data_IF_337863281049
#
_entry.id   IF_337863281049
#
_cell.length_a   1.000
_cell.length_b   1.000
_cell.length_c   1.000
_cell.angle_alpha   90.00
_cell.angle_beta   90.00
_cell.angle_gamma   90.00
#
_symmetry.space_group_name_H-M   'P 1'
#
loop_
_entity.id
_entity.type
_entity.pdbx_description
1 polymer ?
#
# COMPACT_ATOMS: atom_id res chain seq x y z
N UNK A 1 12.84 -65.43 15.98
CA UNK A 1 14.00 -64.83 16.41
C UNK A 1 15.06 -64.33 15.53
N UNK A 2 14.70 -63.04 14.76
CA UNK A 2 15.95 -62.31 14.00
C UNK A 2 16.20 -60.94 14.28
N UNK A 3 16.89 -60.33 13.98
CA UNK A 3 17.53 -59.22 15.00
C UNK A 3 17.82 -58.46 13.47
N UNK A 4 17.10 -57.21 12.98
CA UNK A 4 17.45 -56.16 11.71
C UNK A 4 19.25 -55.83 12.52
N UNK A 5 20.17 -55.29 11.48
CA UNK A 5 21.03 -54.75 11.49
C UNK A 5 20.55 -53.05 11.61
N UNK A 6 21.27 -52.34 12.72
CA UNK A 6 20.90 -50.85 12.74
C UNK A 6 22.09 -50.18 11.88
N UNK A 7 21.56 -49.14 10.21
CA UNK A 7 22.22 -48.45 9.85
C UNK A 7 22.73 -47.49 10.85
N UNK A 8 23.55 -46.88 10.85
CA UNK A 8 23.65 -45.53 11.42
C UNK A 8 23.87 -44.46 10.11
N UNK A 9 22.78 -43.67 9.88
CA UNK A 9 23.10 -42.10 9.18
C UNK A 9 24.20 -41.69 9.19
N UNK A 10 25.09 -40.54 7.66
CA UNK A 10 26.06 -40.44 8.08
C UNK A 10 25.55 -37.97 8.60
N UNK A 11 24.28 -38.09 8.50
CA UNK A 11 23.84 -37.05 8.87
C UNK A 11 24.32 -35.55 9.82
N UNK A 12 24.62 -36.11 10.97
CA UNK A 12 24.63 -35.73 12.18
C UNK A 12 25.74 -35.13 12.22
N UNK A 13 27.26 -35.60 11.62
CA UNK A 13 28.06 -34.98 11.85
C UNK A 13 28.84 -33.60 10.97
N UNK A 14 28.02 -33.38 9.78
CA UNK A 14 28.21 -32.21 9.00
C UNK A 14 27.38 -31.07 9.17
N UNK A 15 26.17 -31.34 10.52
CA UNK A 15 25.22 -30.20 10.38
C UNK A 15 26.39 -29.27 11.43
N UNK A 16 26.78 -29.96 12.46
CA UNK A 16 28.18 -29.69 13.86
C UNK A 16 29.23 -28.97 12.90
N UNK A 17 29.37 -29.13 11.96
CA UNK A 17 30.27 -28.46 11.33
C UNK A 17 30.04 -27.03 10.75
N UNK A 18 29.00 -27.05 9.83
CA UNK A 18 28.25 -25.70 9.55
C UNK A 18 27.91 -25.14 10.27
N UNK A 19 27.57 -25.61 11.75
CA UNK A 19 27.25 -24.68 12.84
C UNK A 19 28.76 -24.24 13.42
N UNK A 20 29.79 -24.53 13.28
CA UNK A 20 31.48 -24.24 13.23
C UNK A 20 31.42 -23.39 12.90
N UNK A 21 31.09 -23.27 11.42
CA UNK A 21 31.81 -21.88 10.39
C UNK A 21 30.76 -21.19 10.28
N UNK A 22 29.30 -20.76 11.07
CA UNK A 22 28.73 -19.80 11.57
C UNK A 22 29.24 -19.25 12.75
N UNK A 23 29.78 -19.63 13.33
CA UNK A 23 30.14 -19.49 14.77
C UNK A 23 30.85 -18.83 14.43
N UNK A 24 31.99 -18.84 13.45
CA UNK A 24 33.88 -18.27 13.00
C UNK A 24 33.25 -17.41 12.23
N UNK A 25 32.39 -17.38 11.43
CA UNK A 25 31.78 -16.10 10.58
C UNK A 25 31.01 -14.91 11.38
N UNK A 26 30.41 -15.54 12.11
CA UNK A 26 29.57 -14.83 13.16
C UNK A 26 31.20 -13.52 14.01
N UNK A 27 31.55 -14.01 14.63
CA UNK A 27 32.87 -13.97 15.27
C UNK A 27 33.26 -12.98 14.34
N UNK A 28 33.90 -13.32 13.43
CA UNK A 28 34.84 -12.23 12.20
C UNK A 28 33.93 -11.24 12.17
N UNK A 29 32.54 -11.18 11.70
CA UNK A 29 32.22 -10.26 11.51
C UNK A 29 31.76 -9.11 12.93
N UNK A 30 31.60 -9.80 14.03
CA UNK A 30 31.53 -8.70 15.53
C UNK A 30 33.13 -7.61 15.46
N UNK A 31 34.12 -8.97 15.18
CA UNK A 31 35.61 -8.29 14.91
C UNK A 31 35.57 -7.53 13.99
N UNK A 32 35.41 -7.55 12.89
CA UNK A 32 35.24 -6.25 11.69
C UNK A 32 34.68 -5.07 12.38
N UNK A 33 33.33 -5.53 12.70
CA UNK A 33 32.29 -4.22 13.57
C UNK A 33 33.14 -3.41 14.37
N UNK A 34 33.69 -4.22 15.42
CA UNK A 34 34.64 -3.69 16.25
C UNK A 34 35.88 -2.61 15.85
N UNK A 35 36.39 -3.43 15.25
CA UNK A 35 37.62 -2.65 14.36
C UNK A 35 37.35 -1.47 13.43
N UNK A 36 35.80 -1.25 12.76
CA UNK A 36 35.45 -0.31 12.15
C UNK A 36 34.63 0.70 12.94
N UNK A 37 34.71 0.50 14.33
CA UNK A 37 34.05 1.77 15.37
C UNK A 37 35.43 1.78 15.85
N UNK A 38 36.34 1.20 16.18
CA UNK A 38 38.08 2.17 16.59
C UNK A 38 38.54 2.55 15.23
N UNK A 39 38.36 2.51 14.32
CA UNK A 39 38.93 3.06 13.17
C UNK A 39 38.24 4.69 12.46
N UNK A 40 37.09 4.96 13.01
CA UNK A 40 35.81 5.67 11.96
C UNK A 40 35.26 6.46 13.58
N UNK A 41 35.32 5.99 14.42
CA UNK A 41 35.10 7.22 16.03
C UNK A 41 33.15 7.32 16.22
N UNK A 42 32.76 6.29 15.04
CA UNK A 42 31.36 6.55 14.81
C UNK A 42 30.48 5.53 15.91
N UNK A 43 30.07 5.83 17.04
CA UNK A 43 29.28 4.48 17.59
C UNK A 43 27.60 4.33 16.89
N UNK A 44 28.03 3.24 16.35
CA UNK A 44 26.97 2.91 15.86
C UNK A 44 25.46 2.78 16.82
N UNK A 45 24.96 3.77 17.44
CA UNK A 45 24.22 3.25 18.68
C UNK A 45 23.15 1.96 18.36
N UNK A 46 23.24 1.27 19.92
CA UNK A 46 22.48 0.08 20.18
C UNK A 46 20.95 -0.11 19.98
N UNK A 47 20.90 -0.49 18.71
CA UNK A 47 19.60 -1.23 18.48
C UNK A 47 19.84 -2.82 18.77
N UNK A 48 19.08 -2.61 19.77
CA UNK A 48 19.34 -4.46 20.14
C UNK A 48 18.73 -5.21 19.19
N UNK A 49 19.69 -5.72 18.72
CA UNK A 49 19.32 -7.06 17.87
C UNK A 49 18.95 -8.41 19.08
N UNK A 50 17.66 -7.89 18.61
CA UNK A 50 16.73 -9.35 19.46
C UNK A 50 15.52 -9.64 18.53
N UNK A 51 16.04 -9.14 17.06
CA UNK A 51 15.65 -9.58 15.67
C UNK A 51 16.01 -10.80 15.42
N UNK A 52 16.57 -11.72 15.80
CA UNK A 52 17.02 -12.81 14.90
C UNK A 52 16.26 -14.30 16.00
N UNK A 53 15.28 -14.60 16.09
CA UNK A 53 14.91 -16.17 16.14
C UNK A 53 13.78 -16.28 16.18
N UNK A 54 12.88 -15.56 14.95
CA UNK A 54 11.75 -15.79 14.16
C UNK A 54 12.16 -17.28 13.41
N UNK A 55 10.89 -17.52 13.32
CA UNK A 55 10.85 -18.94 12.89
C UNK A 55 11.21 -19.16 11.48
N UNK A 56 12.21 -19.32 11.08
CA UNK A 56 12.46 -19.67 9.49
C UNK A 56 11.68 -20.57 8.96
N UNK A 57 11.44 -21.48 9.73
CA UNK A 57 10.13 -22.12 9.28
C UNK A 57 8.80 -21.98 8.62
N UNK A 58 8.35 -20.99 9.18
CA UNK A 58 7.42 -20.13 8.68
C UNK A 58 7.11 -19.54 7.67
N UNK A 59 8.09 -19.56 6.70
CA UNK A 59 8.56 -18.11 5.61
C UNK A 59 8.03 -19.68 4.42
N UNK A 60 7.47 -19.38 3.49
CA UNK A 60 7.03 -19.59 2.46
C UNK A 60 7.64 -19.78 1.40
N UNK A 61 8.83 -19.71 0.88
CA UNK A 61 9.59 -19.21 -0.56
C UNK A 61 9.12 -19.81 -1.53
N UNK A 62 9.81 -19.02 -2.53
CA UNK A 62 9.50 -19.86 -4.26
C UNK A 62 10.23 -20.75 -4.67
N UNK A 63 10.97 -21.43 -3.72
CA UNK A 63 11.69 -22.55 -4.14
C UNK A 63 11.32 -23.84 -3.27
N UNK A 64 10.21 -23.74 -2.70
CA UNK A 64 9.52 -24.63 -1.88
C UNK A 64 8.35 -24.72 -3.24
N UNK A 65 7.69 -23.60 -3.22
CA UNK A 65 6.69 -23.31 -4.44
C UNK A 65 7.15 -24.15 -6.04
N UNK A 66 8.24 -23.96 -6.27
CA UNK A 66 8.54 -24.50 -7.05
C UNK A 66 8.76 -26.04 -7.17
N UNK A 67 9.56 -26.81 -6.04
CA UNK A 67 10.02 -27.73 -5.55
C UNK A 67 8.49 -29.15 -5.11
N UNK A 68 7.52 -27.87 -4.71
CA UNK A 68 5.90 -28.52 -4.61
C UNK A 68 5.34 -28.68 -6.40
N UNK A 69 5.63 -28.31 -6.82
CA UNK A 69 4.95 -28.00 -8.80
C UNK A 69 5.89 -29.22 -9.39
N UNK A 70 6.92 -29.06 -9.08
CA UNK A 70 7.85 -30.16 -9.79
C UNK A 70 7.31 -31.96 -9.08
N UNK A 71 6.89 -31.74 -7.79
CA UNK A 71 5.98 -32.90 -7.40
C UNK A 71 5.29 -32.96 -7.72
N UNK A 72 4.17 -32.56 -8.05
CA UNK A 72 2.84 -32.90 -8.51
C UNK A 72 2.73 -33.03 -10.08
N UNK A 73 3.68 -32.74 -10.61
CA UNK A 73 4.28 -32.30 -12.12
C UNK A 73 4.40 -34.22 -12.30
N UNK A 74 5.80 -34.48 -11.56
CA UNK A 74 6.09 -35.51 -11.23
C UNK A 74 4.84 -37.06 -10.91
N UNK A 75 4.62 -36.87 -9.89
CA UNK A 75 3.13 -37.87 -9.26
C UNK A 75 2.44 -38.19 -10.43
N UNK A 76 1.82 -36.59 -11.40
CA UNK A 76 1.08 -36.81 -12.38
C UNK A 76 1.18 -37.98 -13.21
N UNK A 77 2.82 -37.67 -14.01
CA UNK A 77 3.27 -38.63 -14.48
C UNK A 77 3.75 -39.74 -14.39
N UNK A 78 4.21 -39.84 -13.38
CA UNK A 78 4.20 -41.51 -12.61
C UNK A 78 3.02 -42.27 -13.05
N UNK A 79 1.95 -41.60 -12.37
CA UNK A 79 0.50 -42.43 -12.15
C UNK A 79 0.13 -42.76 -13.63
N UNK A 80 0.59 -42.05 -15.07
CA UNK A 80 -0.22 -42.06 -15.84
C UNK A 80 1.54 -43.45 -16.71
N UNK A 81 2.75 -43.43 -16.12
CA UNK A 81 3.30 -44.46 -16.83
C UNK A 81 2.71 -45.46 -15.83
N UNK A 82 2.29 -46.12 -14.62
CA UNK A 82 1.38 -47.05 -13.65
C UNK A 82 0.62 -47.32 -14.32
N UNK A 83 -0.28 -46.76 -14.79
CA UNK A 83 -1.65 -47.18 -15.87
C UNK A 83 -1.51 -48.31 -17.00
N UNK A 84 0.12 -47.43 -17.81
CA UNK A 84 0.33 -48.03 -19.28
C UNK A 84 0.97 -49.07 -18.60
N UNK A 85 1.63 -49.19 -17.55
CA UNK A 85 2.20 -50.75 -16.97
C UNK A 85 1.79 -51.80 -16.82
N UNK A 86 0.18 -51.30 -16.47
CA UNK A 86 -0.62 -52.53 -15.30
C UNK A 86 -1.42 -52.91 -16.84
N UNK A 87 -1.39 -52.23 -17.89
CA UNK A 87 -1.88 -52.73 -19.35
C UNK A 87 -1.09 -54.39 -19.79
N UNK A 88 -1.61 -55.42 -19.50
CA UNK A 88 -1.46 -56.86 -19.96
C UNK A 88 -0.54 -57.27 -18.32
N UNK A 89 -0.31 -56.88 -17.54
CA UNK A 89 0.04 -57.74 -16.44
C UNK A 89 -0.78 -57.66 -15.35
N UNK A 90 -2.21 -56.71 -14.92
CA UNK A 90 -2.99 -56.90 -14.26
C UNK A 90 -4.38 -57.27 -15.03
N UNK A 91 -5.29 -57.78 -14.76
CA UNK A 91 -6.38 -58.33 -14.81
C UNK A 91 -6.93 -57.19 -14.83
N UNK A 92 -8.21 -56.81 -15.73
CA UNK A 92 -8.90 -55.64 -16.12
C UNK A 92 -9.53 -55.73 -14.82
N UNK A 93 -10.56 -56.59 -14.14
CA UNK A 93 -11.42 -56.38 -13.26
C UNK A 93 -10.94 -55.62 -11.70
N UNK A 94 -9.32 -56.18 -11.57
CA UNK A 94 -8.48 -55.50 -11.05
C UNK A 94 -7.40 -54.38 -11.00
N UNK A 95 -7.62 -53.96 -12.34
CA UNK A 95 -6.37 -52.74 -12.54
C UNK A 95 -6.87 -51.43 -11.82
N UNK A 96 -8.18 -50.72 -11.37
CA UNK A 96 -8.29 -49.85 -10.58
C UNK A 96 -8.15 -50.01 -9.51
N UNK A 97 -8.49 -51.07 -8.39
CA UNK A 97 -7.84 -51.71 -7.04
C UNK A 97 -6.23 -51.42 -7.04
N UNK A 98 -5.83 -52.23 -7.38
CA UNK A 98 -4.49 -51.92 -7.41
C UNK A 98 -4.01 -51.14 -7.97
N UNK A 99 -4.03 -50.33 -8.97
CA UNK A 99 -3.60 -48.74 -9.45
C UNK A 99 -4.03 -47.40 -7.75
N UNK A 100 -4.44 -47.65 -7.49
CA UNK A 100 -5.40 -47.12 -6.18
C UNK A 100 -4.14 -47.33 -5.14
N UNK A 101 -3.59 -48.58 -4.93
CA UNK A 101 -3.08 -49.18 -3.93
C UNK A 101 -1.31 -48.77 -4.18
N UNK A 102 -0.98 -48.71 -5.56
CA UNK A 102 -0.14 -48.01 -5.72
C UNK A 102 0.10 -46.33 -5.78
N UNK A 103 -0.76 -45.61 -6.02
CA UNK A 103 -1.32 -44.23 -6.06
C UNK A 103 -0.80 -43.91 -4.82
N UNK A 104 -2.00 -44.53 -3.68
CA UNK A 104 -2.12 -43.69 -2.16
C UNK A 104 -1.08 -43.07 -1.40
N UNK A 105 0.01 -43.59 -1.19
CA UNK A 105 1.02 -42.94 -0.35
C UNK A 105 1.64 -42.14 -0.85
N UNK A 106 2.10 -41.72 -2.52
CA UNK A 106 2.23 -40.55 -3.13
C UNK A 106 1.60 -39.44 -3.21
N UNK A 107 -0.19 -39.86 -3.37
CA UNK A 107 -1.19 -38.91 -3.93
C UNK A 107 -0.74 -38.30 -1.76
N UNK A 108 -1.15 -38.83 -1.05
CA UNK A 108 -1.52 -38.25 0.42
C UNK A 108 -0.23 -37.34 0.74
N UNK A 109 0.98 -37.86 0.10
CA UNK A 109 2.39 -37.06 0.27
C UNK A 109 1.88 -35.41 -0.20
N UNK A 110 1.47 -35.71 -1.40
CA UNK A 110 1.32 -34.03 -2.30
C UNK A 110 0.26 -33.66 -1.74
N UNK A 111 -0.83 -34.57 -1.23
CA UNK A 111 -1.65 -33.47 -0.08
C UNK A 111 -1.43 -33.12 1.29
N UNK A 112 -0.95 -33.76 1.92
CA UNK A 112 0.02 -33.27 2.97
C UNK A 112 0.81 -32.00 2.81
N UNK A 113 1.65 -31.89 1.84
CA UNK A 113 3.10 -30.79 1.58
C UNK A 113 1.61 -29.83 0.82
N UNK A 114 1.04 -29.79 0.25
CA UNK A 114 -0.16 -28.68 -0.27
C UNK A 114 -0.97 -28.22 1.05
N UNK A 115 -1.42 -29.32 2.00
CA UNK A 115 -2.21 -28.23 3.20
C UNK A 115 -1.02 -28.06 4.11
N UNK A 116 -0.12 -27.96 4.39
CA UNK A 116 1.31 -27.69 4.89
C UNK A 116 1.48 -26.29 4.26
N UNK A 117 1.76 -25.96 2.98
CA UNK A 117 2.03 -24.97 2.40
C UNK A 117 0.83 -23.73 2.77
N UNK A 118 -0.42 -24.05 2.54
CA UNK A 118 -1.63 -23.10 2.89
C UNK A 118 -1.74 -23.11 4.71
N UNK A 119 -1.22 -24.00 5.42
CA UNK A 119 -1.30 -23.84 6.51
C UNK A 119 -0.47 -22.75 6.97
N UNK A 120 0.92 -22.71 6.35
CA UNK A 120 2.05 -21.54 6.69
C UNK A 120 1.24 -20.36 6.29
N UNK A 121 1.22 -20.10 5.13
CA UNK A 121 0.59 -19.03 4.13
C UNK A 121 -0.45 -18.19 5.06
N UNK A 122 -1.45 -19.51 5.78
CA UNK A 122 -2.32 -19.04 6.74
C UNK A 122 -2.07 -18.29 7.94
N UNK A 123 -0.95 -18.85 8.00
CA UNK A 123 -0.02 -18.38 9.42
C UNK A 123 0.86 -17.28 9.62
N UNK A 124 1.13 -16.42 8.20
CA UNK A 124 1.56 -15.82 7.95
C UNK A 124 0.78 -14.51 8.03
N UNK A 125 -0.34 -14.52 7.47
CA UNK A 125 -1.62 -14.25 6.84
C UNK A 125 -1.98 -13.70 8.45
N UNK A 126 -2.20 -14.41 9.23
CA UNK A 126 -2.62 -13.93 10.46
C UNK A 126 -1.75 -13.26 11.39
N UNK A 127 -0.68 -13.05 11.00
CA UNK A 127 -0.11 -12.20 11.32
C UNK A 127 0.77 -10.63 10.58
N UNK A 128 0.00 -10.46 9.94
CA UNK A 128 -0.37 -9.47 8.96
C UNK A 128 1.10 -9.58 7.44
N UNK A 129 1.61 -10.48 7.55
CA UNK A 129 2.40 -10.78 6.18
C UNK A 129 1.66 -11.69 4.76
N UNK A 130 0.92 -10.57 4.44
CA UNK A 130 -0.24 -10.82 3.50
C UNK A 130 0.80 -11.45 2.28
N UNK A 131 2.25 -11.24 2.04
CA UNK A 131 3.00 -11.71 0.85
C UNK A 131 3.20 -12.97 0.78
N UNK A 132 3.08 -13.69 2.05
CA UNK A 132 2.70 -14.89 1.98
C UNK A 132 1.49 -15.53 0.85
N UNK A 133 0.50 -14.45 0.96
CA UNK A 133 -0.43 -15.53 -0.17
C UNK A 133 -0.09 -15.67 -1.64
N UNK A 134 0.70 -14.53 -2.33
CA UNK A 134 1.30 -14.75 -3.45
C UNK A 134 2.11 -16.14 -4.03
N UNK A 135 2.89 -16.76 -2.76
CA UNK A 135 2.89 -18.26 -3.06
C UNK A 135 1.68 -18.95 -3.53
N UNK A 136 0.70 -18.96 -3.05
CA UNK A 136 -0.32 -19.78 -3.10
C UNK A 136 -0.94 -20.05 -4.57
N UNK A 137 -0.82 -18.35 -5.48
CA UNK A 137 -1.84 -18.10 -6.64
C UNK A 137 -0.87 -19.15 -7.57
N UNK A 138 0.39 -19.01 -7.76
CA UNK A 138 1.30 -19.94 -8.86
C UNK A 138 0.53 -21.32 -9.01
N UNK A 139 0.95 -22.13 -7.31
CA UNK A 139 0.11 -23.54 -7.54
C UNK A 139 -1.14 -23.64 -7.72
N UNK A 140 -1.68 -22.68 -7.10
CA UNK A 140 -3.38 -22.81 -7.41
C UNK A 140 -3.66 -22.81 -9.11
N UNK A 141 -2.77 -21.56 -9.94
CA UNK A 141 -3.52 -22.20 -11.28
C UNK A 141 -2.93 -22.78 -11.41
N UNK A 142 -1.69 -23.36 -11.04
CA UNK A 142 -1.05 -24.71 -11.89
C UNK A 142 -1.81 -25.92 -11.81
N UNK A 143 -2.47 -26.14 -10.21
CA UNK A 143 -2.88 -27.30 -10.07
C UNK A 143 -4.60 -27.09 -11.12
N UNK A 144 -5.01 -25.93 -11.01
CA UNK A 144 -6.25 -25.96 -12.07
C UNK A 144 -5.85 -26.43 -13.38
N UNK A 145 -4.83 -26.02 -13.68
CA UNK A 145 -4.60 -26.74 -15.25
C UNK A 145 -4.41 -27.56 -15.50
N UNK A 146 -3.37 -28.85 -14.56
CA UNK A 146 -3.64 -29.88 -14.58
C UNK A 146 -4.57 -30.40 -14.25
N UNK A 147 -5.87 -30.06 -13.34
CA UNK A 147 -6.95 -31.10 -12.99
C UNK A 147 -7.69 -31.78 -14.21
N UNK A 148 -7.96 -31.30 -15.17
CA UNK A 148 -8.39 -32.49 -16.42
C UNK A 148 -7.29 -33.56 -16.31
N UNK A 149 -6.05 -33.32 -16.90
CA UNK A 149 -5.10 -34.57 -16.78
C UNK A 149 -5.25 -35.80 -15.53
N UNK A 150 -5.63 -35.24 -14.56
CA UNK A 150 -5.56 -35.65 -13.58
C UNK A 150 -6.60 -36.49 -13.10
N UNK A 151 -7.94 -36.05 -13.32
CA UNK A 151 -9.28 -36.54 -13.19
C UNK A 151 -9.23 -37.58 -14.19
N UNK A 152 -8.64 -37.70 -15.63
CA UNK A 152 -8.51 -38.87 -16.55
C UNK A 152 -8.15 -40.15 -15.85
N UNK A 153 -6.51 -39.68 -15.28
CA UNK A 153 -5.75 -40.66 -14.75
C UNK A 153 -6.48 -41.34 -13.66
N UNK A 154 -7.26 -40.59 -12.84
CA UNK A 154 -7.85 -41.73 -11.84
C UNK A 154 -9.55 -41.79 -12.16
N UNK A 155 -9.42 -41.90 -13.30
CA UNK A 155 -10.86 -42.25 -13.70
C UNK A 155 -11.42 -43.68 -13.18
N UNK A 156 -12.07 -43.61 -12.82
CA UNK A 156 -12.97 -45.56 -12.38
C UNK A 156 -12.18 -45.81 -11.31
N UNK A 157 -10.90 -44.92 -10.22
CA UNK A 157 -10.97 -45.01 -8.90
C UNK A 157 -11.37 -44.44 -8.15
N UNK A 158 -11.91 -45.08 -6.69
CA UNK A 158 -12.56 -44.64 -5.64
C UNK A 158 -13.00 -43.35 -5.21
N UNK A 159 -14.15 -42.83 -4.69
CA UNK A 159 -14.43 -41.57 -4.82
C UNK A 159 -13.27 -40.59 -3.77
N UNK A 160 -12.70 -41.32 -2.54
CA UNK A 160 -11.89 -40.92 -1.80
C UNK A 160 -10.23 -40.92 -2.40
N UNK A 161 -9.76 -41.17 -3.56
CA UNK A 161 -8.86 -40.59 -4.59
C UNK A 161 -8.97 -39.92 -5.08
N UNK A 162 -10.22 -39.90 -5.61
CA UNK A 162 -10.54 -38.52 -6.72
C UNK A 162 -10.57 -37.27 -5.96
N UNK A 163 -11.09 -37.59 -4.79
CA UNK A 163 -11.40 -36.47 -3.95
C UNK A 163 -10.05 -35.29 -3.31
N UNK A 164 -9.28 -36.52 -3.39
CA UNK A 164 -7.62 -35.70 -2.29
C UNK A 164 -7.33 -34.56 -3.23
N UNK A 165 -7.27 -34.91 -4.85
CA UNK A 165 -6.71 -33.09 -5.60
C UNK A 165 -7.79 -32.68 -5.43
N UNK A 166 -9.27 -32.58 -5.39
CA UNK A 166 -10.46 -31.77 -5.02
C UNK A 166 -9.67 -30.55 -3.88
N UNK A 167 -9.58 -31.54 -2.66
CA UNK A 167 -9.20 -30.93 -1.53
C UNK A 167 -8.11 -30.51 -0.83
N UNK A 168 -6.73 -30.71 -2.09
CA UNK A 168 -5.87 -29.24 -2.10
C UNK A 168 -6.29 -28.42 -2.92
N UNK A 169 -7.19 -28.16 -4.10
CA UNK A 169 -7.55 -27.36 -5.11
C UNK A 169 -8.69 -26.08 -4.14
N UNK A 170 -9.41 -26.78 -2.93
CA UNK A 170 -10.68 -26.24 -2.10
C UNK A 170 -9.33 -25.65 -1.11
N UNK A 171 -8.35 -25.88 -0.31
CA UNK A 171 -7.67 -25.33 0.27
C UNK A 171 -6.83 -24.27 0.10
N UNK A 172 -6.01 -24.21 -1.27
CA UNK A 172 -5.66 -23.49 -1.61
C UNK A 172 -6.49 -22.23 -2.26
N UNK A 173 -7.98 -22.29 -2.53
CA UNK A 173 -8.86 -21.63 -2.96
C UNK A 173 -8.84 -20.95 -1.72
N UNK A 174 -9.55 -21.31 -0.94
CA UNK A 174 -9.50 -21.45 0.06
C UNK A 174 -8.94 -20.21 1.21
N UNK A 175 -8.04 -20.37 0.90
CA UNK A 175 -6.59 -19.88 1.96
C UNK A 175 -6.79 -18.47 0.87
N UNK A 176 -6.23 -18.79 -0.44
CA UNK A 176 -6.45 -17.17 -1.04
C UNK A 176 -7.62 -16.11 -0.75
N UNK A 177 -8.60 -17.13 -0.77
CA UNK A 177 -10.18 -16.26 -1.02
C UNK A 177 -9.92 -15.66 0.52
N UNK A 178 -9.52 -16.11 1.62
CA UNK A 178 -10.02 -16.09 3.07
C UNK A 178 -8.16 -14.97 3.28
N UNK A 179 -7.28 -14.99 2.98
CA UNK A 179 -6.23 -14.31 2.61
C UNK A 179 -6.43 -12.47 2.02
N UNK A 180 -7.18 -12.40 0.75
CA UNK A 180 -7.87 -11.07 -0.09
C UNK A 180 -8.50 -10.35 0.99
N UNK A 181 -9.47 -10.95 1.58
CA UNK A 181 -10.40 -10.62 2.66
C UNK A 181 -10.23 -10.02 3.84
N UNK A 182 -9.24 -11.02 4.94
CA UNK A 182 -8.53 -10.56 6.28
C UNK A 182 -7.60 -9.30 5.88
N UNK A 183 -7.03 -9.36 4.28
CA UNK A 183 -6.21 -7.84 3.79
C UNK A 183 -7.03 -6.99 4.11
N UNK A 184 -8.29 -6.48 3.23
CA UNK A 184 -9.61 -5.77 3.60
C UNK A 184 -9.45 -5.31 5.17
N UNK A 185 -9.54 -6.36 5.99
CA UNK A 185 -10.17 -6.16 7.39
C UNK A 185 -8.66 -5.48 7.76
N UNK A 186 -7.68 -6.20 7.83
CA UNK A 186 -6.49 -5.68 8.19
C UNK A 186 -5.91 -4.07 7.82
N UNK A 187 -6.79 -3.46 6.53
CA UNK A 187 -6.63 -2.33 6.20
C UNK A 187 -7.44 -1.43 6.69
N UNK A 188 -8.60 -2.07 7.37
CA UNK A 188 -10.08 -1.39 8.28
C UNK A 188 -9.41 -1.09 10.14
N UNK A 189 -8.70 -2.13 10.57
CA UNK A 189 -8.29 -2.11 11.39
C UNK A 189 -7.04 -1.69 11.85
N UNK A 190 -6.34 -1.10 10.71
CA UNK A 190 -5.15 -0.94 10.95
C UNK A 190 -4.50 -0.21 12.49
N UNK A 191 -3.75 -0.69 13.13
CA UNK A 191 -3.49 -0.47 14.79
C UNK A 191 -2.15 0.69 14.66
N UNK A 192 -2.01 1.18 13.82
CA UNK A 192 -0.82 2.54 13.92
C UNK A 192 -1.74 3.81 13.97
N UNK A 193 -1.69 4.38 15.49
CA UNK A 193 -1.85 5.65 15.56
C UNK A 193 -0.61 6.36 15.67
N UNK A 194 0.21 6.23 14.69
CA UNK A 194 1.33 7.13 14.27
C UNK A 194 0.67 7.90 13.42
N UNK A 195 0.82 8.88 13.43
CA UNK A 195 0.11 10.41 12.81
C UNK A 195 1.92 10.72 12.14
N UNK A 196 1.96 11.36 10.55
CA UNK A 196 3.18 11.99 10.36
C UNK A 196 2.76 13.63 10.77
N UNK A 197 3.46 14.41 11.63
CA UNK A 197 3.08 15.28 12.20
C UNK A 197 3.22 16.18 11.48
N UNK A 198 3.65 16.29 10.01
CA UNK A 198 3.93 17.27 9.20
C UNK A 198 2.75 16.60 7.81
N UNK A 199 2.07 16.20 7.84
CA UNK A 199 1.06 15.68 6.95
C UNK A 199 1.52 14.93 5.68
N UNK A 200 2.55 14.04 5.71
CA UNK A 200 3.44 13.20 4.38
C UNK A 200 2.14 12.13 4.68
N UNK A 201 2.53 11.41 3.51
CA UNK A 201 1.97 10.12 2.64
C UNK A 201 1.91 9.77 4.04
N UNK A 202 0.62 8.47 4.35
CA UNK A 202 1.05 7.14 5.58
C UNK A 202 1.38 6.04 5.67
N UNK A 203 2.03 5.24 6.07
CA UNK A 203 2.78 4.13 5.49
C UNK A 203 1.53 3.38 5.24
N UNK A 204 0.44 2.49 5.79
CA UNK A 204 -0.66 2.58 4.93
C UNK A 204 -1.16 2.18 3.75
N UNK A 205 -0.97 3.42 3.42
CA UNK A 205 -0.93 3.67 1.76
C UNK A 205 -0.22 3.51 0.80
N UNK A 206 1.58 3.34 1.33
CA UNK A 206 2.53 2.82 0.18
C UNK A 206 2.02 1.06 0.58
N UNK A 207 2.21 0.57 1.87
CA UNK A 207 2.13 -0.65 2.03
C UNK A 207 0.99 -1.23 0.96
N UNK A 208 -0.15 -0.48 0.86
CA UNK A 208 -1.70 -1.19 0.43
C UNK A 208 -1.31 -1.21 -1.32
N UNK A 209 -0.91 -0.12 -1.37
CA UNK A 209 -0.50 0.02 -2.87
C UNK A 209 0.60 -0.86 -3.43
N UNK A 210 1.85 -1.06 -2.98
CA UNK A 210 2.76 -2.01 -2.86
C UNK A 210 2.07 -3.23 -3.21
N UNK A 211 0.98 -4.16 -2.20
CA UNK A 211 0.65 -5.21 -2.56
C UNK A 211 -0.44 -5.69 -3.12
N UNK A 212 -1.56 -4.39 -3.63
CA UNK A 212 -2.33 -4.70 -5.18
C UNK A 212 -1.21 -4.22 -6.32
N UNK A 213 0.14 -3.53 -6.48
CA UNK A 213 0.54 -3.71 -7.45
C UNK A 213 1.50 -5.98 -7.81
N UNK A 214 1.53 -6.18 -6.65
CA UNK A 214 1.84 -7.48 -6.82
C UNK A 214 0.96 -8.35 -7.02
N UNK A 215 -0.63 -7.70 -7.02
CA UNK A 215 -1.77 -9.07 -7.59
C UNK A 215 -1.86 -8.90 -9.16
N UNK A 216 -1.09 -8.22 -9.78
CA UNK A 216 -1.55 -7.67 -10.63
C UNK A 216 -0.88 -8.76 -11.83
N UNK A 217 0.26 -9.87 -11.37
CA UNK A 217 0.62 -10.72 -11.97
C UNK A 217 -0.24 -11.76 -11.71
N UNK A 218 -1.25 -12.05 -11.01
CA UNK A 218 -1.90 -13.41 -10.59
C UNK A 218 -3.47 -12.96 -11.26
N UNK A 219 -3.59 -11.91 -11.74
CA UNK A 219 -5.51 -11.69 -12.17
C UNK A 219 -6.11 -12.77 -12.24
N UNK A 220 -5.63 -13.31 -13.40
CA UNK A 220 -6.46 -14.70 -14.07
C UNK A 220 -7.27 -15.91 -12.84
N UNK A 221 -6.26 -15.92 -11.99
CA UNK A 221 -6.23 -16.77 -10.80
C UNK A 221 -6.71 -16.08 -9.62
N UNK A 222 -6.79 -14.98 -9.21
CA UNK A 222 -7.47 -14.21 -8.06
C UNK A 222 -8.72 -14.23 -8.90
N UNK A 223 -9.17 -13.68 -10.15
CA UNK A 223 -10.23 -13.30 -10.64
C UNK A 223 -11.03 -14.70 -10.55
N UNK A 224 -10.75 -15.77 -10.81
CA UNK A 224 -11.40 -17.38 -10.37
C UNK A 224 -11.37 -17.87 -9.19
N UNK A 225 -10.78 -16.87 -8.16
CA UNK A 225 -10.80 -17.19 -6.48
C UNK A 225 -12.05 -16.59 -6.37
N UNK A 226 -12.59 -15.14 -6.51
CA UNK A 226 -13.43 -13.83 -6.42
C UNK A 226 -14.51 -14.41 -7.25
N UNK A 227 -14.67 -14.73 -8.16
CA UNK A 227 -15.82 -15.78 -9.03
C UNK A 227 -16.27 -16.29 -8.13
N UNK A 228 -15.90 -17.62 -7.39
CA UNK A 228 -16.65 -18.29 -6.41
C UNK A 228 -17.46 -17.58 -5.34
N UNK A 229 -17.01 -16.49 -4.80
CA UNK A 229 -17.97 -15.69 -3.75
C UNK A 229 -18.91 -15.04 -4.37
N UNK A 230 -20.11 -15.18 -4.07
CA UNK A 230 -21.74 -14.27 -4.35
C UNK A 230 -21.26 -12.77 -4.12
N UNK A 231 -20.43 -12.29 -3.24
CA UNK A 231 -20.32 -11.21 -2.94
C UNK A 231 -19.80 -10.21 -4.71
N UNK A 232 -18.83 -10.53 -5.02
CA UNK A 232 -17.92 -10.31 -6.49
C UNK A 232 -18.75 -10.84 -7.61
N UNK A 233 -19.07 -12.48 -7.44
CA UNK A 233 -19.76 -12.11 -9.08
C UNK A 233 -21.27 -11.86 -9.15
N UNK A 234 -22.14 -10.77 -7.89
CA UNK A 234 -23.18 -10.32 -7.88
C UNK A 234 -22.99 -8.77 -8.60
N UNK A 235 -21.57 -8.30 -7.80
CA UNK A 235 -20.98 -6.95 -8.27
C UNK A 235 -20.85 -7.02 -9.66
N UNK A 236 -20.26 -7.72 -10.50
CA UNK A 236 -19.68 -8.31 -11.56
C UNK A 236 -21.00 -7.92 -12.96
N UNK A 237 -22.32 -8.49 -12.28
CA UNK A 237 -23.40 -8.99 -12.93
C UNK A 237 -23.78 -6.94 -13.17
N UNK A 238 -23.94 -5.87 -12.00
CA UNK A 238 -24.34 -4.97 -11.64
C UNK A 238 -22.78 -3.61 -12.90
N UNK A 239 -21.86 -4.29 -13.60
CA UNK A 239 -21.26 -3.38 -14.46
C UNK A 239 -21.87 -3.65 -15.96
N UNK A 240 -21.81 -2.02 -16.48
CA UNK A 240 -22.41 -1.90 -17.86
C UNK A 240 -21.73 -2.63 -18.83
N UNK A 241 -21.92 -3.57 -19.47
CA UNK A 241 -21.21 -4.68 -20.73
C UNK A 241 -20.88 -5.68 -20.07
N UNK A 242 -21.17 -6.29 -18.83
CA UNK A 242 -19.89 -7.00 -17.94
C UNK A 242 -19.96 -8.24 -19.09
N UNK A 243 -20.68 -8.58 -20.16
CA UNK A 243 -21.00 -9.99 -21.38
C UNK A 243 -19.50 -9.35 -21.94
N UNK A 244 -18.82 -8.46 -22.31
CA UNK A 244 -18.10 -7.80 -22.90
C UNK A 244 -16.45 -7.87 -22.66
N UNK A 245 -16.64 -8.23 -21.23
CA UNK A 245 -15.40 -7.49 -20.20
C UNK A 245 -14.73 -9.07 -19.97
N UNK A 246 -13.63 -8.54 -19.68
CA UNK A 246 -12.37 -10.04 -19.02
C UNK A 246 -13.38 -10.16 -17.97
N UNK A 247 -13.79 -11.11 -17.55
CA UNK A 247 -14.46 -11.60 -16.34
C UNK A 247 -13.23 -11.49 -14.97
N UNK A 248 -12.10 -12.49 -15.09
CA UNK A 248 -11.33 -12.16 -14.05
C UNK A 248 -10.62 -10.65 -13.81
N UNK A 249 -10.44 -9.62 -15.13
CA UNK A 249 -10.11 -8.28 -14.93
C UNK A 249 -10.92 -7.42 -14.13
N UNK A 250 -12.11 -7.86 -14.95
CA UNK A 250 -13.45 -7.41 -13.74
C UNK A 250 -13.59 -7.41 -12.30
N UNK A 251 -13.40 -9.43 -11.54
CA UNK A 251 -13.59 -9.26 -10.80
C UNK A 251 -12.41 -8.65 -9.94
N UNK A 252 -11.14 -9.09 -10.17
CA UNK A 252 -9.94 -8.13 -9.65
C UNK A 252 -10.04 -6.55 -9.86
N UNK A 253 -10.55 -6.26 -10.76
CA UNK A 253 -11.78 -4.63 -10.38
C UNK A 253 -11.75 -3.67 -9.05
N UNK A 254 -12.86 -5.08 -9.01
CA UNK A 254 -13.97 -4.82 -7.97
C UNK A 254 -13.32 -4.83 -6.57
N UNK A 255 -12.57 -6.19 -6.33
CA UNK A 255 -11.48 -6.26 -5.55
C UNK A 255 -10.63 -5.07 -5.04
N UNK A 256 -9.81 -4.01 -5.88
CA UNK A 256 -8.97 -3.37 -6.07
C UNK A 256 -9.63 -1.87 -5.84
N UNK A 257 -10.83 -1.95 -5.83
CA UNK A 257 -12.09 -1.13 -5.83
C UNK A 257 -12.48 -0.56 -3.87
N UNK A 258 -13.06 -2.45 -3.61
CA UNK A 258 -13.08 -2.73 -2.28
C UNK A 258 -11.72 -2.03 -1.39
N UNK A 259 -10.57 -2.39 -1.59
CA UNK A 259 -9.19 -2.05 -0.82
C UNK A 259 -9.28 -0.38 -0.98
N UNK A 260 -9.33 -0.09 -2.01
CA UNK A 260 -9.23 0.97 -2.57
C UNK A 260 -10.30 2.58 -1.29
N UNK A 261 -11.62 2.27 -1.66
CA UNK A 261 -12.49 2.80 -0.73
C UNK A 261 -12.11 2.39 0.89
N UNK A 262 -11.81 1.09 1.26
CA UNK A 262 -11.31 0.72 2.88
C UNK A 262 -10.12 1.75 3.12
N UNK A 263 -9.08 1.89 2.66
CA UNK A 263 -8.04 2.29 2.73
C UNK A 263 -8.16 4.19 2.91
N UNK A 264 -9.42 4.32 1.63
CA UNK A 264 -10.12 5.99 1.89
C UNK A 264 -10.37 5.97 3.45
N UNK A 265 -11.46 4.98 3.80
CA UNK A 265 -12.36 5.21 4.67
C UNK A 265 -11.28 5.67 6.32
N UNK A 266 -10.02 4.88 6.07
CA UNK A 266 -9.32 4.69 7.36
C UNK A 266 -8.45 5.44 7.05
N UNK A 267 -7.98 6.26 6.07
CA UNK A 267 -7.35 7.48 6.36
C UNK A 267 -8.26 8.95 6.52
N UNK A 268 -9.31 8.77 5.72
CA UNK A 268 -10.37 10.10 6.89
C UNK A 268 -10.28 9.71 7.99
N UNK A 269 -10.75 8.55 8.39
CA UNK A 269 -10.84 8.45 10.16
C UNK A 269 -9.61 8.75 11.07
N UNK A 270 -8.36 8.13 9.93
CA UNK A 270 -6.89 8.76 10.68
C UNK A 270 -6.63 9.82 10.84
N UNK A 271 -7.04 10.84 9.51
CA UNK A 271 -7.02 12.37 9.45
C UNK A 271 -7.91 12.99 10.40
N UNK A 272 -8.75 12.74 10.89
CA UNK A 272 -9.74 13.22 12.02
C UNK A 272 -9.00 13.64 13.42
N UNK A 273 -8.17 12.85 14.09
CA UNK A 273 -7.01 12.98 14.58
C UNK A 273 -6.20 14.36 14.58
N UNK A 274 -5.53 14.82 13.96
CA UNK A 274 -5.29 15.97 13.67
C UNK A 274 -6.16 17.31 14.31
N UNK A 275 -5.68 17.78 14.91
CA UNK A 275 -6.20 19.63 16.04
C UNK A 275 -6.64 20.44 14.35
N UNK A 276 -5.35 20.63 13.89
CA UNK A 276 -5.53 21.77 12.65
C UNK A 276 -6.13 20.64 11.66
N UNK A 277 -7.11 21.47 11.27
CA UNK A 277 -8.07 21.19 9.89
C UNK A 277 -7.59 21.16 8.96
N UNK A 278 -6.61 22.56 8.16
CA UNK A 278 -5.84 22.23 7.30
C UNK A 278 -4.58 21.45 6.97
N UNK A 279 -4.01 20.89 8.47
CA UNK A 279 -3.30 19.55 8.27
C UNK A 279 -3.96 18.72 8.00
N UNK A 280 -5.17 18.59 8.48
CA UNK A 280 -5.98 17.10 7.76
C UNK A 280 -5.98 17.13 6.49
N UNK A 281 -6.64 18.34 5.62
CA UNK A 281 -6.62 18.80 4.15
C UNK A 281 -5.42 18.59 3.12
N UNK A 282 -4.57 18.37 3.72
CA UNK A 282 -3.04 18.50 3.17
C UNK A 282 -2.67 16.83 3.40
N UNK A 283 -2.79 15.91 4.75
CA UNK A 283 -2.47 14.85 4.67
C UNK A 283 -3.42 13.88 3.64
N UNK A 284 -4.88 14.39 3.42
CA UNK A 284 -5.88 13.94 2.54
C UNK A 284 -5.29 14.28 1.07
N UNK A 285 -4.92 15.32 0.77
CA UNK A 285 -4.64 15.92 -0.32
C UNK A 285 -2.97 14.56 -0.12
N UNK A 286 -2.33 14.50 0.01
CA UNK A 286 -1.22 13.75 -0.37
C UNK A 286 -1.18 12.03 -0.62
N UNK A 287 -2.06 11.54 0.68
CA UNK A 287 -2.47 10.17 0.37
C UNK A 287 -3.19 9.54 -0.90
N UNK A 288 -4.02 10.84 -1.30
CA UNK A 288 -4.96 10.97 -2.45
C UNK A 288 -4.31 10.61 -3.82
N UNK A 289 -3.41 11.93 -3.64
CA UNK A 289 -2.80 12.21 -4.58
C UNK A 289 -1.48 11.01 -4.80
N UNK A 290 -1.20 10.28 -3.92
CA UNK A 290 -0.22 9.16 -4.32
C UNK A 290 -0.63 8.26 -4.63
N UNK A 291 -2.08 8.02 -4.18
CA UNK A 291 -2.96 7.21 -4.83
C UNK A 291 -3.17 6.72 -5.92
N UNK A 292 -3.54 8.37 -6.18
CA UNK A 292 -4.30 8.13 -7.96
C UNK A 292 -2.71 8.08 -9.00
N UNK A 293 -1.23 8.38 -8.62
CA UNK A 293 -0.17 8.52 -9.23
C UNK A 293 0.35 6.79 -9.23
N UNK A 294 -0.20 6.09 -7.67
CA UNK A 294 0.61 4.53 -8.05
C UNK A 294 -0.55 3.85 -8.51
N UNK A 295 -1.92 4.46 -9.24
CA UNK A 295 -2.66 3.63 -10.00
C UNK A 295 -2.58 3.88 -11.58
N UNK A 296 -2.07 5.11 -11.62
CA UNK A 296 -1.41 5.21 -13.01
C UNK A 296 -0.18 4.99 -13.46
N UNK A 297 0.31 4.78 -12.68
CA UNK A 297 1.85 4.32 -13.00
C UNK A 297 1.88 2.80 -13.33
N UNK A 298 1.11 1.56 -11.84
CA UNK A 298 1.51 0.77 -11.97
C UNK A 298 0.41 -0.32 -13.07
N UNK A 299 -0.68 0.47 -13.81
CA UNK A 299 -1.94 -0.15 -14.81
C UNK A 299 -3.07 -0.86 -13.95
N UNK A 300 -3.01 -0.18 -12.53
CA UNK A 300 -4.12 -0.74 -11.56
C UNK A 300 -5.48 0.01 -12.54
N UNK A 301 -5.28 1.32 -12.61
CA UNK A 301 -6.24 2.05 -13.05
C UNK A 301 -7.25 1.39 -13.89
N UNK A 302 -6.77 0.87 -15.05
CA UNK A 302 -7.30 0.61 -16.21
C UNK A 302 -8.29 -0.72 -15.64
N UNK A 303 -7.77 -1.85 -14.93
CA UNK A 303 -8.35 -2.70 -14.30
C UNK A 303 -9.76 -1.66 -13.08
N UNK A 304 -9.59 -0.93 -12.23
CA UNK A 304 -10.68 -0.79 -11.67
C UNK A 304 -11.16 0.49 -12.31
N UNK A 305 -11.44 0.65 -13.50
CA UNK A 305 -11.94 1.30 -14.15
C UNK A 305 -13.07 0.47 -15.08
N UNK A 306 -13.14 -0.84 -15.01
CA UNK A 306 -13.73 -1.71 -15.68
C UNK A 306 -15.04 -1.82 -14.57
N UNK A 307 -14.52 -1.77 -13.55
CA UNK A 307 -15.57 -1.88 -12.00
C UNK A 307 -16.49 -0.22 -12.38
N UNK A 308 -15.70 1.12 -11.88
CA UNK A 308 -15.62 2.63 -11.74
C UNK A 308 -15.34 3.47 -12.50
N UNK A 309 -16.00 3.73 -13.81
CA UNK A 309 -15.19 4.34 -14.69
C UNK A 309 -14.50 5.60 -14.62
N UNK A 310 -15.59 6.24 -13.61
CA UNK A 310 -15.27 7.73 -13.00
C UNK A 310 -14.44 7.86 -12.18
N UNK A 311 -13.20 6.79 -11.65
CA UNK A 311 -13.09 6.49 -10.24
C UNK A 311 -11.73 7.23 -10.82
N UNK A 312 -11.06 7.86 -11.47
CA UNK A 312 -9.90 8.87 -11.82
C UNK A 312 -10.51 10.25 -11.46
N UNK A 313 -11.79 10.34 -12.51
CA UNK A 313 -12.48 11.88 -12.02
C UNK A 313 -12.73 11.96 -10.63
N UNK A 314 -13.21 10.95 -9.77
CA UNK A 314 -13.17 10.61 -8.50
C UNK A 314 -12.01 11.10 -7.62
N UNK A 315 -10.73 10.33 -7.83
CA UNK A 315 -9.32 11.17 -7.10
C UNK A 315 -9.15 13.08 -7.49
N UNK A 316 -9.30 13.27 -8.84
CA UNK A 316 -9.02 14.35 -8.67
C UNK A 316 -10.19 15.16 -8.17
N UNK A 317 -11.43 15.03 -7.88
CA UNK A 317 -12.53 15.89 -7.35
C UNK A 317 -11.78 16.02 -5.85
N UNK A 318 -11.58 14.98 -5.48
CA UNK A 318 -11.26 15.05 -3.69
C UNK A 318 -9.94 15.18 -3.40
N UNK A 319 -8.88 15.40 -4.63
CA UNK A 319 -7.96 16.17 -4.26
C UNK A 319 -8.41 17.92 -4.71
N UNK A 320 -9.26 17.80 -5.59
CA UNK A 320 -9.73 19.58 -5.51
C UNK A 320 -10.69 19.91 -4.43
N UNK A 321 -11.26 18.95 -3.74
CA UNK A 321 -11.98 19.26 -2.64
C UNK A 321 -10.96 19.98 -1.07
N UNK A 322 -9.83 18.91 -1.11
CA UNK A 322 -9.10 18.61 -0.20
C UNK A 322 -8.29 20.15 -0.59
N UNK A 323 -7.75 20.54 -1.64
CA UNK A 323 -7.20 21.94 -2.11
C UNK A 323 -8.12 23.34 -1.54
N UNK A 324 -9.19 22.78 -1.43
CA UNK A 324 -10.24 24.23 -1.52
C UNK A 324 -10.09 24.24 0.18
N UNK A 325 -10.70 23.33 1.00
CA UNK A 325 -10.19 23.03 2.60
C UNK A 325 -8.94 23.73 2.70
N UNK A 326 -8.03 23.36 2.47
CA UNK A 326 -6.85 24.20 2.97
C UNK A 326 -6.44 25.73 2.05
N UNK A 327 -7.01 26.10 1.09
CA UNK A 327 -7.08 27.43 1.21
C UNK A 327 -7.40 28.04 2.06
N UNK A 328 -8.68 27.51 2.53
CA UNK A 328 -9.34 28.50 3.99
C UNK A 328 -8.29 28.67 4.86
N UNK A 329 -7.31 28.25 4.80
CA UNK A 329 -6.20 28.82 6.12
C UNK A 329 -5.74 30.20 5.83
N UNK A 330 -6.14 30.83 5.07
CA UNK A 330 -5.55 32.01 4.49
C UNK A 330 -6.64 33.30 4.97
N UNK A 331 -7.72 32.72 5.57
CA UNK A 331 -8.93 33.33 5.91
C UNK A 331 -8.58 34.29 6.83
N UNK A 332 -7.39 34.24 7.82
CA UNK A 332 -7.25 35.36 9.04
C UNK A 332 -6.35 36.53 8.70
N UNK A 333 -5.31 36.16 7.29
CA UNK A 333 -4.28 36.46 6.26
C UNK A 333 -5.35 38.08 5.47
N UNK A 334 -6.57 37.27 4.86
CA UNK A 334 -7.91 37.73 4.18
C UNK A 334 -8.30 38.66 5.43
N UNK A 335 -8.55 38.59 5.99
CA UNK A 335 -9.45 39.47 7.01
C UNK A 335 -8.72 40.65 7.23
N UNK A 336 -7.79 40.90 7.30
CA UNK A 336 -6.76 42.62 7.44
C UNK A 336 -6.60 43.04 6.42
N UNK A 337 -6.89 42.60 4.66
CA UNK A 337 -6.43 42.73 3.45
C UNK A 337 -7.98 42.48 2.60
N UNK A 338 -8.92 41.95 2.99
CA UNK A 338 -9.58 41.91 1.40
C UNK A 338 -11.27 41.91 2.80
N UNK A 339 -12.10 42.50 2.29
CA UNK A 339 -13.65 42.31 2.15
C UNK A 339 -13.59 43.18 3.55
N UNK A 340 -13.19 44.26 3.92
CA UNK A 340 -13.42 45.01 5.12
C UNK A 340 -13.76 46.28 4.39
N UNK A 341 -14.54 47.13 5.55
CA UNK A 341 -15.12 49.01 5.18
C UNK A 341 -13.45 49.63 4.64
N UNK A 342 -13.67 50.08 3.20
CA UNK A 342 -12.63 51.03 2.83
C UNK A 342 -12.18 51.96 3.96
N UNK A 343 -11.16 52.57 4.20
CA UNK A 343 -10.93 53.83 4.68
C UNK A 343 -10.94 54.84 3.60
N UNK A 344 -11.79 56.36 3.94
CA UNK A 344 -12.33 56.52 2.50
C UNK A 344 -10.61 57.34 2.03
N UNK A 345 -9.87 56.51 0.81
CA UNK A 345 -8.69 56.72 -0.27
C UNK A 345 -8.57 58.26 -0.51
N UNK A 346 -9.81 58.99 -1.06
CA UNK A 346 -9.65 59.97 -1.85
C UNK A 346 -9.57 61.00 -0.86
N UNK A 347 -10.05 61.18 0.30
CA UNK A 347 -9.46 62.11 1.17
C UNK A 347 -8.01 62.28 2.09
N UNK A 348 -7.39 60.88 1.49
CA UNK A 348 -6.22 60.21 2.23
C UNK A 348 -5.36 61.49 1.26
N UNK A 349 -4.99 61.37 0.04
CA UNK A 349 -4.32 61.62 -0.79
C UNK A 349 -4.22 63.67 -0.97
N UNK A 350 -4.84 64.01 -0.43
CA UNK A 350 -5.57 65.53 0.03
C UNK A 350 -4.73 65.55 1.09
N UNK A 351 -4.40 64.63 2.00
CA UNK A 351 -3.53 65.24 3.26
C UNK A 351 -4.74 65.28 4.56
N UNK A 352 -6.10 65.22 4.32
CA UNK A 352 -7.22 65.47 5.11
C UNK A 352 -7.29 63.59 5.63
N UNK A 353 -6.58 62.82 5.82
CA UNK A 353 -7.04 61.53 6.67
C UNK A 353 -7.04 61.69 8.17
N UNK A 354 -8.26 60.62 8.33
CA UNK A 354 -8.55 61.37 9.77
C UNK A 354 -8.07 60.32 10.65
N UNK A 355 -7.48 60.68 12.13
CA UNK A 355 -6.58 59.89 12.88
C UNK A 355 -7.39 58.43 12.81
N UNK A 356 -8.84 58.09 13.01
CA UNK A 356 -9.08 57.22 13.25
C UNK A 356 -9.00 56.41 11.89
N UNK A 357 -8.74 56.89 10.22
CA UNK A 357 -8.39 55.96 9.51
C UNK A 357 -7.35 55.76 9.03
N UNK A 358 -6.20 56.48 9.73
CA UNK A 358 -4.57 56.33 10.11
C UNK A 358 -4.33 55.08 10.83
N UNK A 359 -5.34 55.01 12.08
CA UNK A 359 -4.81 53.74 13.19
C UNK A 359 -5.54 52.34 12.17
N UNK A 360 -6.82 52.77 11.35
CA UNK A 360 -7.54 51.12 10.67
C UNK A 360 -6.31 50.61 9.68
N UNK A 361 -5.77 51.76 8.89
CA UNK A 361 -4.62 51.20 8.09
C UNK A 361 -3.07 50.70 8.55
N UNK A 362 -2.89 51.07 9.62
CA UNK A 362 -1.80 50.76 10.78
C UNK A 362 -1.65 49.26 11.22
N UNK A 363 -2.96 49.42 11.93
CA UNK A 363 -3.69 48.02 12.38
C UNK A 363 -3.84 47.19 11.41
N UNK A 364 -4.02 46.88 10.15
CA UNK A 364 -4.44 46.32 8.81
C UNK A 364 -2.98 45.57 8.20
N UNK A 365 -2.12 46.49 7.94
CA UNK A 365 -0.55 46.21 8.01
C UNK A 365 0.32 45.60 9.14
N UNK A 366 -0.07 45.62 10.51
CA UNK A 366 0.39 45.34 11.36
C UNK A 366 -0.35 43.17 11.49
N UNK A 367 -1.77 43.80 10.98
CA UNK A 367 -1.98 42.46 11.06
C UNK A 367 -2.20 41.26 10.35
N UNK A 368 -2.10 41.97 9.17
CA UNK A 368 -1.23 41.27 7.77
C UNK A 368 0.11 40.94 8.15
N UNK A 369 1.14 41.33 8.74
CA UNK A 369 2.54 41.30 9.34
C UNK A 369 2.44 39.61 9.83
N UNK A 370 1.17 40.30 11.24
CA UNK A 370 1.49 38.88 12.16
C UNK A 370 1.53 37.62 11.02
N UNK A 371 0.07 37.88 10.47
CA UNK A 371 -0.87 36.94 10.36
C UNK A 371 -0.14 35.88 9.02
N UNK A 372 0.61 36.35 8.12
CA UNK A 372 1.62 36.07 7.00
C UNK A 372 2.68 35.44 7.97
N UNK A 373 3.14 35.90 9.22
CA UNK A 373 4.61 35.47 9.52
C UNK A 373 3.93 34.01 10.49
N UNK A 374 3.10 33.75 10.81
CA UNK A 374 1.92 32.62 11.44
C UNK A 374 2.09 31.70 10.64
N UNK A 375 1.10 31.89 9.21
CA UNK A 375 1.02 30.92 8.25
C UNK A 375 2.13 30.58 7.84
N UNK A 376 3.33 31.65 7.23
CA UNK A 376 4.54 30.84 6.76
C UNK A 376 4.87 30.22 7.61
N UNK A 377 4.97 30.02 8.82
CA UNK A 377 5.79 29.59 9.98
C UNK A 377 5.28 27.78 9.94
N UNK A 378 3.80 27.89 10.36
CA UNK A 378 2.76 26.82 10.05
C UNK A 378 3.27 25.76 8.70
N UNK A 379 2.79 26.26 7.66
CA UNK A 379 3.23 25.84 5.81
C UNK A 379 4.40 25.11 5.81
N UNK A 380 5.45 26.06 6.35
CA UNK A 380 7.10 25.41 6.35
C UNK A 380 6.95 23.76 7.11
N UNK A 381 6.36 23.88 8.30
CA UNK A 381 6.09 22.61 8.73
C UNK A 381 5.30 21.21 7.93
N UNK A 382 4.23 21.61 7.02
CA UNK A 382 4.07 20.86 5.95
C UNK A 382 4.69 20.26 5.25
N UNK A 383 4.60 18.83 5.10
CA UNK A 383 5.11 18.13 3.82
C UNK A 383 4.92 17.34 3.09
N UNK A 384 5.06 18.07 1.25
CA UNK A 384 4.38 17.64 0.30
C UNK A 384 5.13 16.82 -1.07
N UNK A 385 5.32 15.85 -0.30
CA UNK A 385 6.40 14.80 -0.96
C UNK A 385 6.35 14.62 -2.94
N UNK A 386 5.23 14.85 -3.44
CA UNK A 386 4.98 14.69 -4.81
C UNK A 386 5.51 16.44 -5.23
N UNK A 387 6.31 16.57 -6.10
CA UNK A 387 6.69 17.81 -6.42
C UNK A 387 6.10 18.99 -7.54
N UNK A 388 5.24 18.14 -7.99
CA UNK A 388 3.90 18.68 -9.22
C UNK A 388 2.98 18.98 -8.03
N UNK A 389 2.53 18.28 -7.09
CA UNK A 389 1.87 18.96 -6.16
C UNK A 389 2.40 19.78 -5.98
N UNK A 390 2.94 19.73 -4.81
CA UNK A 390 3.99 21.09 -4.37
C UNK A 390 3.97 22.04 -4.92
N UNK A 391 4.28 22.20 -5.78
CA UNK A 391 4.44 23.21 -6.99
C UNK A 391 3.34 24.03 -7.06
N UNK A 392 1.94 22.98 -7.87
CA UNK A 392 0.78 23.19 -7.68
C UNK A 392 0.34 24.22 -6.75
N UNK A 393 0.30 23.26 -5.62
CA UNK A 393 -0.26 24.28 -4.57
C UNK A 393 0.72 25.52 -3.86
N UNK A 394 2.10 25.65 -4.19
CA UNK A 394 2.59 26.98 -4.12
C UNK A 394 1.63 28.04 -5.32
N UNK A 395 1.39 27.57 -6.59
CA UNK A 395 1.10 28.52 -7.47
C UNK A 395 -0.02 28.55 -7.09
N UNK A 396 -1.41 27.91 -6.72
CA UNK A 396 -2.56 28.10 -6.03
C UNK A 396 -2.94 28.71 -4.78
N UNK A 397 -2.04 29.38 -4.09
CA UNK A 397 -1.63 29.91 -2.86
C UNK A 397 -1.13 31.55 -3.77
N UNK A 398 -0.41 31.55 -4.01
CA UNK A 398 0.01 33.19 -5.22
C UNK A 398 -1.10 33.65 -5.75
N UNK A 399 -1.56 32.31 -6.22
CA UNK A 399 -2.85 33.28 -7.19
C UNK A 399 -4.00 33.19 -6.22
N UNK A 400 -4.25 32.81 -5.28
CA UNK A 400 -5.54 33.53 -4.17
C UNK A 400 -5.01 34.18 -3.64
N UNK A 401 -3.25 34.83 -3.03
CA UNK A 401 -3.42 35.66 -2.15
C UNK A 401 -2.59 37.16 -2.90
N UNK A 402 -1.54 37.18 -3.93
CA UNK A 402 -0.86 38.12 -4.96
C UNK A 402 -2.32 39.25 -4.93
N UNK A 403 -2.88 38.73 -6.09
CA UNK A 403 -4.12 40.16 -6.09
C UNK A 403 -4.46 40.80 -5.35
N UNK A 404 -4.84 40.08 -4.05
CA UNK A 404 -5.87 40.57 -3.23
C UNK A 404 -4.67 41.38 -2.29
N UNK A 405 -3.64 40.99 -1.56
CA UNK A 405 -2.67 41.88 -1.46
C UNK A 405 -2.18 42.85 -2.51
N UNK A 406 -1.55 42.61 -3.59
CA UNK A 406 -1.33 44.00 -4.71
C UNK A 406 -2.13 45.05 -4.52
N UNK A 407 -3.33 44.80 -4.70
CA UNK A 407 -5.07 45.76 -4.29
C UNK A 407 -4.71 46.79 -2.80
N UNK A 408 -4.76 45.99 -2.13
CA UNK A 408 -4.25 46.40 -0.64
C UNK A 408 -2.71 47.42 -0.21
N UNK A 409 -1.62 47.03 -1.51
CA UNK A 409 -0.55 47.93 -1.35
C UNK A 409 -0.88 48.68 -1.87
N UNK A 410 -0.77 48.52 -2.96
CA UNK A 410 -1.08 49.65 -3.99
C UNK A 410 -2.09 50.73 -3.24
N UNK A 411 -3.20 50.37 -3.09
CA UNK A 411 -3.83 51.66 -2.31
C UNK A 411 -3.46 52.06 -1.08
N UNK A 412 -3.11 51.24 -0.14
CA UNK A 412 -2.24 52.19 1.23
C UNK A 412 -0.97 52.58 0.94
N UNK A 413 0.11 51.95 0.71
CA UNK A 413 1.47 52.60 0.78
C UNK A 413 1.73 53.96 -0.01
N UNK A 414 1.38 54.07 -0.29
CA UNK A 414 1.30 56.11 -0.70
C UNK A 414 0.50 57.14 -0.09
N UNK A 415 0.11 56.46 1.21
CA UNK A 415 -1.03 57.17 1.77
C UNK A 415 -0.31 57.32 2.93
N UNK A 416 -0.15 58.72 3.36
CA UNK A 416 0.67 59.57 4.59
C UNK A 416 0.27 58.92 6.13
N UNK A 417 0.01 57.37 6.55
CA UNK A 417 -0.11 57.20 7.47
C UNK A 417 0.38 56.95 9.01
N UNK A 418 1.21 57.20 8.06
CA UNK A 418 2.79 57.03 9.32
C UNK A 418 3.83 57.78 9.09
N UNK A 419 4.48 58.02 10.21
CA UNK A 419 5.75 58.71 9.64
C UNK A 419 7.19 57.67 9.98
N UNK A 420 6.60 56.51 10.73
CA UNK A 420 7.67 55.51 10.39
C UNK A 420 6.79 54.16 9.16
N UNK A 421 7.11 54.53 8.33
CA UNK A 421 6.22 53.49 7.21
C UNK A 421 6.80 52.09 7.40
N UNK A 422 8.04 51.79 7.07
CA UNK A 422 8.99 50.89 7.38
C UNK A 422 8.50 49.77 7.98
N UNK A 423 8.03 50.20 9.38
CA UNK A 423 7.44 49.24 10.41
C UNK A 423 6.23 48.38 10.47
N UNK A 424 5.12 48.94 9.83
CA UNK A 424 3.77 48.75 9.10
C UNK A 424 4.58 47.64 7.59
N UNK A 425 4.54 48.37 6.60
CA UNK A 425 5.10 48.35 5.67
C UNK A 425 6.30 46.98 5.29
N UNK A 426 6.06 45.83 5.62
CA UNK A 426 7.13 45.05 6.48
C UNK A 426 7.19 44.70 5.01
N UNK A 427 6.72 44.14 4.08
CA UNK A 427 6.55 42.87 2.67
C UNK A 427 5.99 43.67 2.00
N UNK A 428 6.59 43.80 0.46
CA UNK A 428 6.50 44.45 -0.65
C UNK A 428 5.59 42.68 -1.41
N UNK A 429 4.85 43.04 -2.49
CA UNK A 429 4.22 41.77 -2.86
C UNK A 429 5.14 41.05 -3.39
N UNK A 430 6.24 41.17 -4.20
CA UNK A 430 7.39 40.75 -4.21
C UNK A 430 7.75 39.77 -3.31
N UNK A 431 8.24 39.91 -1.81
CA UNK A 431 8.61 39.91 -0.91
C UNK A 431 7.36 38.95 -0.16
N UNK A 432 6.60 38.95 -0.61
CA UNK A 432 5.12 37.88 -0.40
C UNK A 432 5.02 36.37 -1.51
N UNK A 433 5.31 36.84 -2.30
CA UNK A 433 5.33 35.61 -3.48
C UNK A 433 7.14 35.03 -2.95
N UNK A 434 7.90 35.79 -2.94
CA UNK A 434 9.35 34.92 -2.19
C UNK A 434 9.09 33.93 -0.91
N UNK A 435 8.37 34.29 -0.40
CA UNK A 435 7.69 34.13 1.54
C UNK A 435 6.93 32.31 0.69
N UNK A 436 6.03 32.72 0.31
CA UNK A 436 5.34 31.59 -0.61
C UNK A 436 6.23 30.54 -1.22
N UNK A 437 7.07 30.87 -2.09
CA UNK A 437 8.14 30.02 -2.83
C UNK A 437 8.83 28.72 -1.48
N UNK A 438 9.31 29.18 -0.45
CA UNK A 438 9.76 28.51 0.37
C UNK A 438 8.69 28.07 1.85
N UNK A 439 7.46 27.75 0.82
CA UNK A 439 6.51 26.73 1.61
C UNK A 439 6.55 25.42 1.10
N UNK A 440 6.54 24.29 2.19
CA UNK A 440 6.82 22.77 2.05
C UNK A 440 7.97 21.99 1.74
N UNK A 441 9.25 23.53 2.00
CA UNK A 441 10.38 23.43 1.84
C UNK A 441 11.62 22.32 2.80
N UNK A 442 10.77 22.24 4.40
CA UNK A 442 11.45 21.65 4.89
C UNK A 442 11.66 19.88 5.33
N UNK A 443 10.67 19.88 3.62
CA UNK A 443 11.03 18.17 3.91
C UNK A 443 11.22 17.50 2.70
N UNK A 444 11.96 18.60 1.77
CA UNK A 444 12.25 18.42 0.59
C UNK A 444 13.54 17.68 0.23
#
# INVERSE_FOLDING_TARGET
MFQRPKFQTPGRRASKRLQMFEKKANKMLQIATQTLEHSTGFSLGTRRSALHLESREDIVDEQEMENYLVCVMALQRLMQSERSLMVGIVPLQHQHQVFEIVIRDAMDMVVQDGESIASRAKRCINRHDFAAVLVVFPILKHLLTMRPEFERTVEGCDYNVRSKFASILNTLHGTGAKALEDFIESVRSDPSTQLPKDGTVHELTSNVLVFLEQLLDYVDTIGGVLAQDPVYSNALTLIPGHGKVDKNKALVGIYIKKVLVQLNLTLVGKSDLYSDIYLRAVFRLNNNHYVLKALQRAGLLDLVQLSEPDCEESYHDMIRENKKAYSQSWSRVLSHIWGTEDAPVAMAHAGKLRDKDRHLIKERFAGFNKEMEEIAKVQRSYSIPDVELRESLKRDNKEYILPKYHAFYEKYSTVPFTKNTEKYIKYAPAQVSALIDRFFDVAA
#
